data_IF_628711402501
#
_entry.id   IF_628711402501
#
_cell.length_a   1.000
_cell.length_b   1.000
_cell.length_c   1.000
_cell.angle_alpha   90.00
_cell.angle_beta   90.00
_cell.angle_gamma   90.00
#
_symmetry.space_group_name_H-M   'P 1'
#
loop_
_entity.id
_entity.type
_entity.pdbx_description
1 polymer ?
#
# COMPACT_ATOMS: atom_id res chain seq x y z
N UNK A 1 -9.73 -4.86 12.69
CA UNK A 1 -10.02 -3.95 11.46
C UNK A 1 -9.09 -3.27 10.85
N UNK A 2 -8.71 -3.78 9.81
CA UNK A 2 -7.32 -3.54 9.20
C UNK A 2 -6.74 -4.61 8.62
N UNK A 3 -5.55 -4.95 7.63
CA UNK A 3 -5.16 -5.61 7.31
C UNK A 3 -4.50 -6.48 8.33
N UNK A 4 -4.49 -7.81 7.20
CA UNK A 4 -4.51 -8.72 8.58
C UNK A 4 -3.56 -9.87 7.65
N UNK A 5 -3.25 -9.92 6.48
CA UNK A 5 -2.70 -10.61 5.70
C UNK A 5 -2.20 -10.08 4.18
N UNK A 6 -1.46 -10.54 3.34
CA UNK A 6 -1.25 -10.17 1.93
C UNK A 6 -1.00 -11.39 1.01
N UNK A 7 -1.30 -10.88 -0.18
CA UNK A 7 -1.50 -12.03 -1.28
C UNK A 7 -0.17 -11.30 -2.43
N UNK A 8 -0.03 -12.14 -3.43
CA UNK A 8 0.41 -11.65 -4.53
C UNK A 8 -0.07 -11.90 -5.73
N UNK A 9 -0.38 -10.97 -6.67
CA UNK A 9 -1.32 -11.63 -7.93
C UNK A 9 -0.61 -10.76 -8.96
N UNK A 10 -0.89 -11.46 -10.01
CA UNK A 10 -0.44 -11.16 -11.63
C UNK A 10 -1.71 -10.15 -12.11
N UNK A 11 -1.61 -9.06 -13.02
CA UNK A 11 -2.67 -8.63 -13.74
C UNK A 11 -2.62 -9.67 -15.26
N UNK A 12 -4.09 -9.79 -15.43
CA UNK A 12 -4.61 -10.34 -16.42
C UNK A 12 -4.05 -9.30 -17.94
N UNK A 13 -4.44 -7.92 -17.60
CA UNK A 13 -4.38 -7.14 -18.81
C UNK A 13 -3.09 -6.40 -18.94
N UNK A 14 -2.90 -5.13 -19.58
CA UNK A 14 -1.65 -4.65 -19.57
C UNK A 14 -1.50 -3.52 -18.70
N UNK A 15 -2.32 -3.73 -17.44
CA UNK A 15 -1.66 -2.50 -16.28
C UNK A 15 -0.37 -2.81 -15.69
N UNK A 16 -0.05 -1.71 -14.90
CA UNK A 16 1.27 -1.67 -14.23
C UNK A 16 1.29 -2.32 -13.08
N UNK A 17 2.27 -2.88 -12.47
CA UNK A 17 2.50 -2.66 -11.15
C UNK A 17 1.51 -1.84 -9.89
N UNK A 18 1.00 -2.45 -8.89
CA UNK A 18 0.34 -1.60 -8.23
C UNK A 18 -0.16 -2.24 -6.96
N UNK A 19 -0.19 -1.82 -5.54
CA UNK A 19 -0.34 -2.33 -4.84
C UNK A 19 -2.14 -1.88 -3.72
N UNK A 20 -2.74 -2.97 -3.62
CA UNK A 20 -4.16 -2.27 -3.38
C UNK A 20 -5.04 -3.24 -1.80
N UNK A 21 -5.49 -2.97 -1.80
CA UNK A 21 -6.52 -4.44 -0.55
C UNK A 21 -7.88 -4.37 -0.94
N UNK A 22 -8.41 -5.82 -0.61
CA UNK A 22 -9.39 -6.45 -0.98
C UNK A 22 -10.15 -7.30 0.61
N UNK A 23 -11.30 -6.65 0.65
CA UNK A 23 -11.91 -7.53 1.05
C UNK A 23 -12.72 -8.96 1.09
N UNK A 24 -12.19 -9.76 1.23
CA UNK A 24 -13.18 -11.09 0.77
C UNK A 24 -14.35 -10.92 0.75
N UNK A 25 -14.80 -11.28 -0.03
CA UNK A 25 -16.32 -10.64 -0.84
C UNK A 25 -17.26 -11.24 0.31
N UNK A 26 -18.44 -9.94 0.85
CA UNK A 26 -19.84 -10.26 1.15
C UNK A 26 -20.13 -9.83 2.72
N UNK A 27 -20.75 -8.62 2.49
CA UNK A 27 -21.54 -8.30 3.48
C UNK A 27 -22.01 -8.53 4.97
N UNK A 28 -21.15 -9.46 5.30
CA UNK A 28 -21.41 -10.79 6.55
C UNK A 28 -20.27 -10.67 7.36
N UNK A 29 -18.96 -9.99 6.81
CA UNK A 29 -17.76 -10.15 6.90
C UNK A 29 -16.80 -9.10 7.39
N UNK A 30 -17.62 -7.48 8.22
CA UNK A 30 -17.14 -6.42 8.16
C UNK A 30 -15.54 -6.86 9.29
N UNK A 31 -15.73 -7.77 10.44
CA UNK A 31 -15.22 -8.20 11.31
C UNK A 31 -13.41 -9.46 10.63
N UNK A 32 -13.45 -9.71 9.34
CA UNK A 32 -12.48 -10.48 9.03
C UNK A 32 -11.39 -9.42 8.51
N UNK A 33 -11.30 -8.28 8.75
CA UNK A 33 -9.77 -8.33 8.16
C UNK A 33 -9.78 -8.23 6.84
N UNK A 34 -9.14 -7.40 5.73
CA UNK A 34 -8.59 -7.08 4.63
C UNK A 34 -7.66 -7.55 4.30
N UNK A 35 -7.37 -8.13 3.10
CA UNK A 35 -5.92 -8.81 2.37
C UNK A 35 -5.60 -7.65 1.87
N UNK A 36 -3.79 -7.34 1.67
CA UNK A 36 -2.99 -6.73 1.19
C UNK A 36 -3.01 -7.09 0.21
N UNK A 37 -3.07 -6.74 -1.16
CA UNK A 37 -2.53 -7.16 -2.74
C UNK A 37 -1.65 -7.01 -3.54
N UNK A 38 -0.54 -7.25 -3.52
CA UNK A 38 0.83 -7.13 -4.65
C UNK A 38 0.15 -7.39 -5.65
N UNK A 39 -0.01 -6.59 -6.71
CA UNK A 39 -0.30 -6.81 -7.87
C UNK A 39 0.75 -7.14 -9.33
N UNK A 40 1.67 -7.97 -9.91
CA UNK A 40 2.58 -7.73 -10.75
C UNK A 40 2.19 -7.89 -12.05
N UNK A 41 2.79 -6.91 -12.99
CA UNK A 41 2.23 -6.63 -14.22
C UNK A 41 2.46 -7.67 -14.92
N UNK A 42 1.35 -8.41 -15.52
CA UNK A 42 1.47 -9.51 -16.59
C UNK A 42 2.98 -9.36 -17.90
N UNK A 43 3.42 -8.47 -18.07
CA UNK A 43 4.70 -7.80 -18.69
C UNK A 43 5.69 -8.37 -18.00
N UNK A 44 6.25 -7.88 -16.63
CA UNK A 44 7.01 -7.84 -15.70
C UNK A 44 7.44 -9.51 -14.97
N UNK A 45 6.33 -9.97 -15.22
CA UNK A 45 5.92 -11.65 -14.99
C UNK A 45 6.37 -12.69 -16.29
N UNK A 46 6.35 -11.89 -17.45
CA UNK A 46 7.01 -13.01 -18.25
C UNK A 46 7.81 -12.33 -18.95
N UNK A 47 8.58 -11.14 -18.18
CA UNK A 47 10.12 -10.79 -18.83
C UNK A 47 11.14 -11.15 -17.27
N UNK A 48 10.20 -12.07 -16.18
CA UNK A 48 11.32 -12.60 -15.09
C UNK A 48 11.80 -11.14 -14.77
N UNK A 49 11.23 -10.13 -14.36
CA UNK A 49 11.21 -8.97 -14.13
C UNK A 49 10.80 -8.78 -12.38
N UNK A 50 12.05 -8.49 -11.62
CA UNK A 50 11.85 -8.53 -9.87
C UNK A 50 11.25 -7.62 -9.39
N UNK A 51 9.45 -7.58 -9.63
CA UNK A 51 8.75 -6.43 -9.54
C UNK A 51 8.59 -7.02 -7.46
N UNK A 52 8.70 -5.76 -6.84
CA UNK A 52 8.65 -6.37 -5.19
C UNK A 52 9.53 -7.57 -4.47
N UNK A 53 10.68 -7.73 -5.14
CA UNK A 53 11.57 -8.85 -4.61
C UNK A 53 12.25 -8.60 -3.30
N UNK A 54 12.11 -6.87 -3.05
CA UNK A 54 12.70 -6.44 -1.71
C UNK A 54 11.64 -5.88 -1.00
N UNK A 55 10.69 -6.31 -1.08
CA UNK A 55 9.42 -5.57 -0.20
C UNK A 55 9.42 -6.02 1.11
N UNK A 56 9.74 -6.60 1.68
CA UNK A 56 10.12 -7.55 2.95
C UNK A 56 10.47 -6.28 4.10
N UNK A 57 11.54 -5.32 3.43
CA UNK A 57 12.18 -3.94 4.07
C UNK A 57 10.69 -3.41 4.63
N UNK A 58 9.88 -3.56 3.88
CA UNK A 58 8.59 -2.27 3.83
C UNK A 58 7.61 -2.47 3.76
N UNK A 59 7.13 -4.11 3.93
CA UNK A 59 5.87 -4.66 4.35
C UNK A 59 4.96 -4.44 5.29
N UNK A 60 6.13 -3.84 6.74
CA UNK A 60 4.92 -3.54 7.91
C UNK A 60 4.81 -1.89 7.56
N UNK A 61 5.51 -1.26 6.64
CA UNK A 61 4.91 0.22 6.60
C UNK A 61 3.78 -0.09 5.68
N UNK A 62 3.58 -0.51 4.25
CA UNK A 62 2.71 -0.91 3.29
C UNK A 62 1.53 -1.10 4.33
N UNK A 63 1.47 -2.39 5.09
CA UNK A 63 0.31 -2.56 5.86
C UNK A 63 -0.52 -1.44 7.11
N UNK A 64 0.73 -1.11 7.52
CA UNK A 64 0.69 -0.09 8.20
C UNK A 64 -0.64 1.32 7.36
N UNK A 65 0.05 1.49 6.57
CA UNK A 65 -0.57 3.09 5.29
C UNK A 65 -2.05 2.24 5.32
N UNK A 66 -1.88 1.28 4.51
CA UNK A 66 -3.27 0.53 3.74
C UNK A 66 -4.36 0.31 5.18
N UNK A 67 -3.54 -0.25 5.96
CA UNK A 67 -4.80 -0.33 7.89
C UNK A 67 -5.18 1.18 7.89
N UNK A 68 -4.56 2.31 7.58
CA UNK A 68 -5.07 3.35 7.75
C UNK A 68 -6.38 3.90 6.90
N UNK A 69 -6.07 3.44 5.38
CA UNK A 69 -6.98 3.72 4.61
C UNK A 69 -8.51 3.13 4.86
N UNK A 70 -7.96 1.73 5.40
CA UNK A 70 -9.17 0.62 5.92
C UNK A 70 -10.54 1.47 7.19
N UNK A 71 -9.27 1.37 7.60
CA UNK A 71 -9.99 2.29 9.05
C UNK A 71 -10.89 3.58 9.05
N UNK A 72 -10.16 4.39 8.07
CA UNK A 72 -10.85 5.41 7.89
C UNK A 72 -11.54 5.44 7.00
N UNK A 73 -12.02 4.39 5.88
CA UNK A 73 -12.73 4.31 4.90
C UNK A 73 -14.14 4.16 5.93
N UNK A 74 -13.72 2.64 6.71
CA UNK A 74 -15.23 1.89 7.47
C UNK A 74 -15.85 3.57 8.30
N UNK A 75 -14.95 4.38 9.17
CA UNK A 75 -15.13 5.77 9.80
C UNK A 75 -15.95 6.95 8.85
N UNK A 76 -15.35 7.29 7.67
CA UNK A 76 -15.65 8.74 7.29
C UNK A 76 -15.76 8.04 5.91
N UNK A 77 -15.69 6.75 5.48
CA UNK A 77 -15.93 6.86 3.77
C UNK A 77 -15.25 6.90 3.00
N UNK A 78 -15.56 6.44 2.17
CA UNK A 78 -14.44 6.20 0.69
C UNK A 78 -13.59 7.84 0.43
N UNK A 79 -14.68 8.83 -0.04
CA UNK A 79 -14.17 9.95 -0.57
C UNK A 79 -13.00 10.46 0.69
N UNK A 80 -13.34 10.06 2.09
CA UNK A 80 -12.33 10.83 3.55
C UNK A 80 -10.87 9.84 3.13
N UNK A 81 -11.32 8.19 2.75
CA UNK A 81 -10.47 7.83 2.45
C UNK A 81 -9.01 8.08 1.40
N UNK A 82 -9.98 8.12 0.21
CA UNK A 82 -9.10 8.22 -0.71
C UNK A 82 -8.08 9.42 -1.04
N UNK A 83 -8.47 10.67 -0.35
CA UNK A 83 -7.99 12.10 -0.11
C UNK A 83 -6.37 11.81 1.02
N UNK A 84 -6.38 10.34 1.63
CA UNK A 84 -5.21 10.07 2.49
C UNK A 84 -3.91 10.09 1.89
N UNK A 85 -4.31 9.31 0.60
CA UNK A 85 -3.33 9.25 -0.80
C UNK A 85 -2.12 10.51 -0.90
N UNK A 86 -2.97 11.61 -0.74
CA UNK A 86 -2.92 13.08 -1.25
C UNK A 86 -1.95 13.80 0.36
N UNK A 87 -2.21 13.31 1.65
CA UNK A 87 -1.68 13.68 2.98
C UNK A 87 0.12 13.25 3.05
N UNK A 88 0.61 14.61 3.19
CA UNK A 88 1.78 14.41 3.39
C UNK A 88 1.67 15.15 5.52
N UNK A 89 1.91 14.15 6.09
CA UNK A 89 1.93 14.70 7.84
C UNK A 89 3.38 15.01 8.36
N UNK A 90 3.81 16.08 8.78
CA UNK A 90 4.42 16.87 8.95
C UNK A 90 4.70 16.47 10.60
N UNK A 91 5.37 15.66 11.34
CA UNK A 91 5.26 15.68 12.38
C UNK A 91 7.07 16.39 13.16
N UNK A 92 7.15 16.63 14.16
CA UNK A 92 8.13 17.30 14.53
C UNK A 92 8.23 15.87 15.87
N UNK A 93 9.06 15.44 16.20
CA UNK A 93 9.92 15.05 17.57
C UNK A 93 10.86 15.37 17.80
N UNK A 94 11.09 15.80 19.14
CA UNK A 94 12.17 16.36 20.04
C UNK A 94 12.68 17.50 19.50
N UNK A 95 14.21 17.08 19.67
CA UNK A 95 15.58 17.98 19.33
C UNK A 95 14.84 18.55 17.95
N UNK A 96 13.81 18.83 17.62
CA UNK A 96 13.55 20.06 16.09
C UNK A 96 13.78 19.41 14.70
N UNK A 97 13.74 18.02 14.65
CA UNK A 97 13.57 17.13 13.62
C UNK A 97 12.45 17.10 13.17
N UNK A 98 12.06 17.82 11.97
CA UNK A 98 10.77 17.48 11.24
C UNK A 98 10.90 16.06 10.31
N UNK A 99 9.71 15.12 10.64
CA UNK A 99 9.59 14.00 10.12
C UNK A 99 8.78 14.15 9.39
N UNK A 100 8.75 14.03 7.61
CA UNK A 100 7.78 13.70 6.59
C UNK A 100 7.43 12.68 6.05
N UNK A 101 5.66 12.02 6.88
CA UNK A 101 5.33 11.01 6.43
C UNK A 101 4.30 11.62 5.43
N UNK A 102 4.61 11.16 3.82
CA UNK A 102 3.85 11.13 2.79
C UNK A 102 3.06 9.74 2.97
N UNK A 103 1.93 9.54 2.81
CA UNK A 103 1.04 8.69 2.25
C UNK A 103 0.89 7.82 0.98
N UNK A 104 1.44 8.84 0.43
CA UNK A 104 1.71 8.44 -1.06
C UNK A 104 2.94 7.75 -1.28
N UNK A 105 3.35 6.09 -1.67
CA UNK A 105 4.31 5.86 -2.68
C UNK A 105 4.42 4.34 -2.87
N UNK A 106 3.58 4.74 -3.80
CA UNK A 106 3.20 3.68 -5.22
C UNK A 106 3.67 4.32 -6.36
N UNK A 107 5.30 4.30 -5.93
CA UNK A 107 5.79 5.23 -7.36
C UNK A 107 6.98 4.10 -8.09
N UNK A 108 7.46 4.21 -9.09
CA UNK A 108 8.45 3.19 -9.45
C UNK A 108 9.62 3.62 -9.08
N UNK A 109 10.05 2.48 -7.64
CA UNK A 109 11.45 2.36 -6.96
C UNK A 109 12.45 1.30 -8.32
N UNK A 110 13.79 2.35 -8.35
CA UNK A 110 14.71 1.74 -8.80
C UNK A 110 15.19 0.17 -8.40
N UNK A 111 14.96 -0.12 -6.84
CA UNK A 111 15.60 -1.26 -6.00
C UNK A 111 14.32 -2.79 -5.95
N UNK A 112 13.48 -2.57 -6.90
CA UNK A 112 12.69 -3.44 -7.28
C UNK A 112 11.53 -3.59 -5.77
N UNK A 113 12.04 -2.92 -5.02
CA UNK A 113 11.22 -2.58 -4.10
C UNK A 113 8.94 -2.49 -4.78
N UNK A 114 9.10 -2.07 -5.57
CA UNK A 114 7.57 -1.23 -6.38
C UNK A 114 7.36 0.10 -5.47
N UNK A 115 8.05 0.62 -4.95
CA UNK A 115 7.51 1.68 -3.74
C UNK A 115 8.86 2.09 -3.87
N UNK A 116 8.40 3.82 -4.24
CA UNK A 116 9.42 4.50 -3.82
C UNK A 116 9.42 5.41 -2.49
N UNK A 117 10.41 4.92 -1.95
CA UNK A 117 10.66 5.90 -0.28
C UNK A 117 11.70 7.04 0.14
N UNK A 118 10.65 7.47 -0.12
CA UNK A 118 11.63 9.41 0.06
C UNK A 118 12.08 9.04 1.48
N UNK A 119 13.92 9.04 1.17
CA UNK A 119 14.69 9.13 2.06
C UNK A 119 14.63 10.59 1.92
N UNK A 120 14.74 11.48 3.04
CA UNK A 120 14.84 13.00 3.85
C UNK A 120 16.75 12.87 3.92
#
# INVERSE_FOLDING_TARGET
>A
MGIVDFTVACSSDDSQEFCTYDNPILDSNNHMGYSLMFVVSKVSELSNAKSFTNIEDLIERVISHETIHVVILELEGKDSSDKLDDLEISITFGAGRTHIIRMNYLGYANDNTGLVTATL
#
